data_IF_295405008250
#
_entry.id   IF_295405008250
#
_cell.length_a   1.000
_cell.length_b   1.000
_cell.length_c   1.000
_cell.angle_alpha   90.00
_cell.angle_beta   90.00
_cell.angle_gamma   90.00
#
_symmetry.space_group_name_H-M   'P 1'
#
loop_
_entity.id
_entity.type
_entity.pdbx_description
1 polymer ?
#
# COMPACT_ATOMS: atom_id res chain seq x y z
N UNK A 1 -62.68 -0.95 -6.28
CA UNK A 1 -63.60 -1.51 -7.18
C UNK A 1 -63.27 -1.17 -8.48
N UNK A 2 -62.30 -1.57 -9.17
CA UNK A 2 -62.02 -1.65 -11.00
C UNK A 2 -61.90 -0.53 -11.80
N UNK A 3 -60.56 -0.23 -11.99
CA UNK A 3 -60.34 0.68 -13.18
C UNK A 3 -59.70 0.02 -14.59
N UNK A 4 -59.87 -0.64 -15.62
CA UNK A 4 -59.80 -0.45 -16.67
C UNK A 4 -58.52 -1.39 -17.45
N UNK A 5 -58.64 -2.38 -17.80
CA UNK A 5 -57.91 -3.59 -19.03
C UNK A 5 -57.76 -2.41 -20.45
N UNK A 6 -56.86 -2.76 -20.75
CA UNK A 6 -56.15 -3.31 -22.16
C UNK A 6 -54.89 -3.56 -22.30
N UNK A 7 -54.19 -4.93 -23.12
CA UNK A 7 -53.73 -5.58 -23.08
C UNK A 7 -52.21 -5.64 -24.18
N UNK A 8 -51.39 -5.59 -24.53
CA UNK A 8 -50.09 -5.91 -25.54
C UNK A 8 -49.62 -7.25 -25.38
N UNK A 9 -50.37 -7.71 -26.61
CA UNK A 9 -49.62 -9.54 -26.91
C UNK A 9 -48.48 -9.33 -27.39
N UNK A 10 -47.60 -10.64 -27.37
CA UNK A 10 -46.23 -10.63 -27.75
C UNK A 10 -45.92 -10.89 -29.10
N UNK A 11 -44.63 -10.78 -29.63
CA UNK A 11 -43.99 -11.14 -30.89
C UNK A 11 -42.75 -11.86 -29.93
N UNK A 12 -43.17 -13.13 -30.65
CA UNK A 12 -41.87 -14.56 -30.91
C UNK A 12 -40.84 -13.47 -31.84
N UNK A 13 -39.67 -13.46 -31.07
CA UNK A 13 -38.29 -13.65 -32.18
C UNK A 13 -37.55 -14.50 -31.84
N UNK A 14 -37.07 -15.18 -33.05
CA UNK A 14 -36.42 -16.30 -32.61
C UNK A 14 -34.73 -16.42 -31.98
N UNK A 15 -34.59 -17.30 -31.44
CA UNK A 15 -33.25 -18.13 -31.25
C UNK A 15 -32.55 -18.08 -32.62
N UNK A 16 -30.92 -17.23 -32.96
CA UNK A 16 -30.45 -18.30 -33.89
C UNK A 16 -30.14 -19.53 -33.64
N UNK A 17 -30.06 -20.88 -34.60
CA UNK A 17 -29.59 -21.72 -34.96
C UNK A 17 -27.97 -21.78 -34.79
N UNK A 18 -27.23 -22.63 -33.64
CA UNK A 18 -25.95 -22.97 -34.22
C UNK A 18 -25.33 -23.80 -35.74
N UNK A 19 -25.66 -23.32 -36.77
CA UNK A 19 -25.44 -23.73 -37.85
C UNK A 19 -23.27 -24.18 -37.76
N UNK A 20 -23.30 -25.23 -37.45
CA UNK A 20 -21.93 -25.99 -37.57
C UNK A 20 -21.29 -25.90 -38.94
N UNK A 21 -20.63 -25.52 -39.31
CA UNK A 21 -19.66 -25.43 -40.44
C UNK A 21 -18.00 -25.62 -39.91
N UNK A 22 -17.92 -27.16 -40.91
CA UNK A 22 -16.36 -27.24 -40.43
C UNK A 22 -15.25 -26.45 -41.52
N UNK A 23 -14.52 -25.97 -40.65
CA UNK A 23 -13.27 -24.96 -41.57
C UNK A 23 -12.26 -25.52 -41.07
N UNK A 24 -11.51 -26.57 -41.87
CA UNK A 24 -10.25 -26.96 -42.10
C UNK A 24 -9.49 -26.01 -41.48
N UNK A 25 -8.15 -25.89 -40.35
CA UNK A 25 -6.77 -25.52 -40.22
C UNK A 25 -6.16 -26.38 -40.80
N UNK A 26 -5.11 -25.60 -41.92
CA UNK A 26 -3.94 -26.33 -42.03
C UNK A 26 -2.65 -25.44 -41.72
N UNK A 27 -1.74 -26.41 -41.07
CA UNK A 27 -0.75 -26.09 -39.78
C UNK A 27 0.70 -25.80 -40.76
N UNK A 28 1.41 -24.92 -40.05
CA UNK A 28 2.54 -24.71 -41.05
C UNK A 28 3.60 -25.03 -40.31
N UNK A 29 4.35 -25.87 -41.10
CA UNK A 29 5.35 -26.89 -40.90
C UNK A 29 6.54 -26.68 -40.14
N UNK A 30 6.97 -27.88 -39.28
CA UNK A 30 8.11 -27.82 -38.36
C UNK A 30 9.34 -28.35 -38.91
N UNK A 31 10.19 -27.44 -38.76
CA UNK A 31 11.59 -27.90 -39.03
C UNK A 31 12.14 -28.50 -37.98
N UNK A 32 12.81 -29.23 -38.22
CA UNK A 32 13.46 -30.21 -37.02
C UNK A 32 15.31 -29.84 -37.52
N UNK A 33 15.68 -30.72 -36.43
CA UNK A 33 17.09 -30.07 -36.25
C UNK A 33 18.45 -30.80 -36.75
N UNK A 34 19.55 -29.93 -37.18
CA UNK A 34 20.70 -31.18 -37.29
C UNK A 34 21.56 -30.77 -36.81
N UNK A 35 22.76 -31.24 -35.96
CA UNK A 35 23.97 -31.22 -35.90
C UNK A 35 25.00 -30.64 -35.11
N UNK A 36 25.50 -31.05 -33.71
CA UNK A 36 27.03 -31.52 -32.76
C UNK A 36 28.00 -30.29 -33.85
N UNK A 37 28.76 -29.98 -32.62
CA UNK A 37 29.85 -29.45 -32.30
C UNK A 37 31.24 -29.84 -33.38
N UNK A 38 32.63 -29.06 -33.21
CA UNK A 38 33.27 -28.32 -31.42
C UNK A 38 34.17 -27.49 -31.91
N UNK A 39 34.57 -26.42 -30.96
CA UNK A 39 35.50 -25.92 -30.75
C UNK A 39 36.29 -24.68 -31.10
N UNK A 40 36.60 -23.40 -30.88
CA UNK A 40 37.37 -21.87 -30.92
C UNK A 40 37.80 -21.43 -29.91
N UNK A 41 38.99 -21.10 -29.05
CA UNK A 41 38.86 -20.39 -27.80
C UNK A 41 39.63 -19.24 -28.71
N UNK A 42 39.38 -18.48 -27.89
CA UNK A 42 39.90 -16.72 -28.41
C UNK A 42 40.14 -15.89 -27.53
N UNK A 43 41.45 -15.98 -26.05
CA UNK A 43 41.47 -14.61 -25.63
C UNK A 43 41.06 -13.57 -25.27
N UNK A 44 41.12 -12.41 -24.14
CA UNK A 44 40.52 -11.21 -23.95
C UNK A 44 41.27 -10.45 -24.13
N UNK A 45 40.59 -9.23 -24.68
CA UNK A 45 40.27 -7.53 -25.15
C UNK A 45 41.35 -6.92 -23.65
N UNK A 46 42.35 -6.65 -24.34
CA UNK A 46 43.22 -5.67 -23.23
C UNK A 46 42.90 -4.14 -24.83
N UNK A 47 42.53 -3.06 -23.75
CA UNK A 47 42.29 -1.67 -24.43
C UNK A 47 43.45 -0.75 -23.73
N UNK A 48 44.62 -0.28 -24.08
CA UNK A 48 45.23 0.47 -23.58
C UNK A 48 45.01 1.95 -23.09
N UNK A 49 45.69 2.77 -21.86
CA UNK A 49 45.49 3.96 -22.09
C UNK A 49 46.18 5.25 -22.42
N UNK A 50 45.60 6.31 -22.34
CA UNK A 50 46.70 7.37 -22.77
C UNK A 50 46.88 7.96 -21.86
N UNK A 51 47.99 8.61 -22.02
CA UNK A 51 49.13 9.53 -20.96
C UNK A 51 48.17 11.18 -20.70
N UNK A 52 49.04 11.10 -19.84
CA UNK A 52 49.40 12.52 -19.22
C UNK A 52 48.29 13.47 -19.32
N UNK A 53 47.65 13.81 -18.01
CA UNK A 53 47.73 15.01 -17.37
C UNK A 53 47.70 15.00 -15.55
N UNK A 54 48.60 15.45 -15.48
CA UNK A 54 49.37 15.32 -13.88
C UNK A 54 48.00 16.44 -12.78
N UNK A 55 47.59 15.54 -12.04
CA UNK A 55 46.77 16.22 -10.93
C UNK A 55 47.35 15.59 -9.80
N UNK A 56 47.97 16.73 -8.97
CA UNK A 56 48.54 16.43 -7.53
C UNK A 56 47.55 15.81 -6.88
N UNK A 57 47.76 14.80 -6.43
CA UNK A 57 47.38 13.54 -5.63
C UNK A 57 47.52 14.42 -4.32
N UNK A 58 47.27 14.84 -3.25
CA UNK A 58 47.51 15.18 -1.91
C UNK A 58 47.79 13.77 -1.13
N UNK A 59 48.05 12.57 -0.98
CA UNK A 59 47.77 12.05 0.03
C UNK A 59 47.51 11.94 1.49
N UNK A 60 46.62 12.18 1.85
CA UNK A 60 45.69 11.89 2.64
C UNK A 60 45.95 10.48 3.26
N UNK A 61 47.09 10.12 4.18
CA UNK A 61 46.70 8.95 5.30
C UNK A 61 45.59 8.42 5.10
N UNK A 62 45.13 7.40 5.19
CA UNK A 62 44.02 6.98 6.40
C UNK A 62 44.10 6.79 7.53
N UNK A 63 43.64 7.80 8.50
CA UNK A 63 43.74 7.68 9.71
C UNK A 63 43.15 6.12 10.21
N UNK A 64 43.57 5.83 11.40
CA UNK A 64 42.87 4.02 11.56
C UNK A 64 41.57 4.43 12.29
N UNK A 65 40.77 4.04 11.22
CA UNK A 65 39.16 4.41 12.10
C UNK A 65 39.27 3.19 13.48
N UNK A 66 39.09 3.28 14.27
CA UNK A 66 39.17 2.43 15.47
C UNK A 66 37.69 2.54 15.35
N UNK A 67 37.76 1.24 15.15
CA UNK A 67 36.00 0.11 14.91
C UNK A 67 35.45 -0.27 16.42
N UNK A 68 34.73 1.33 17.18
CA UNK A 68 33.87 0.67 18.25
C UNK A 68 32.79 0.62 17.07
N UNK A 69 32.33 -0.35 17.09
CA UNK A 69 30.58 -1.10 16.84
C UNK A 69 30.60 -0.72 18.89
N UNK A 70 29.10 -0.42 19.02
CA UNK A 70 28.73 0.35 20.34
C UNK A 70 28.54 -1.23 20.35
N UNK A 71 28.98 -1.98 21.56
CA UNK A 71 28.81 -2.72 22.14
C UNK A 71 27.41 -2.55 22.95
N UNK A 72 26.17 -3.49 23.42
CA UNK A 72 24.86 -3.30 23.83
C UNK A 72 26.01 -3.24 25.37
N UNK A 73 25.47 -1.98 26.24
CA UNK A 73 26.06 -1.79 27.16
C UNK A 73 25.55 -2.35 28.32
N UNK A 74 26.80 -3.35 28.62
CA UNK A 74 26.62 -5.05 29.44
C UNK A 74 27.02 -3.95 31.19
N UNK A 75 25.78 -3.85 31.60
CA UNK A 75 25.56 -3.11 33.00
C UNK A 75 24.37 -1.50 32.93
N UNK A 76 23.45 -1.76 33.25
CA UNK A 76 22.71 -0.58 33.79
C UNK A 76 20.99 -0.84 33.15
N UNK A 77 20.39 -2.26 33.42
CA UNK A 77 19.01 -2.11 33.39
C UNK A 77 17.97 -1.21 33.45
N UNK A 78 18.96 -0.63 34.72
CA UNK A 78 17.33 0.47 35.37
C UNK A 78 17.69 1.66 34.31
N UNK A 79 18.81 2.83 33.71
CA UNK A 79 18.91 3.86 32.96
C UNK A 79 18.29 3.43 31.90
N UNK A 80 18.08 2.72 31.32
CA UNK A 80 17.47 2.03 29.81
C UNK A 80 15.85 2.19 30.34
N UNK A 81 15.51 1.52 30.98
CA UNK A 81 14.12 1.35 31.22
C UNK A 81 13.40 3.06 31.86
N UNK A 82 14.27 3.69 32.64
CA UNK A 82 13.97 4.90 33.04
C UNK A 82 13.69 6.23 31.78
N UNK A 83 14.53 6.19 31.10
CA UNK A 83 14.76 6.51 29.95
C UNK A 83 13.39 6.49 28.84
N UNK A 84 13.17 4.83 28.85
CA UNK A 84 11.97 4.31 28.00
C UNK A 84 10.81 4.89 29.14
N UNK A 85 10.57 4.98 30.05
CA UNK A 85 9.01 4.87 30.82
C UNK A 85 9.31 6.53 30.33
N UNK A 86 10.22 7.61 31.09
CA UNK A 86 9.88 8.69 30.63
C UNK A 86 9.64 9.60 29.33
N UNK A 87 10.58 8.94 28.23
CA UNK A 87 9.89 9.01 26.95
C UNK A 87 8.86 8.00 26.43
N UNK A 88 8.26 7.11 27.40
CA UNK A 88 6.74 6.89 27.10
C UNK A 88 5.66 7.39 28.25
N UNK A 89 6.12 8.16 29.16
CA UNK A 89 5.39 8.76 29.80
C UNK A 89 4.53 10.33 28.57
N UNK A 90 5.57 11.12 28.15
CA UNK A 90 5.90 12.56 27.79
C UNK A 90 4.96 12.03 26.16
N UNK A 91 5.53 10.91 25.86
CA UNK A 91 4.73 10.49 24.37
C UNK A 91 3.04 10.11 24.55
N UNK A 92 3.18 9.86 25.97
CA UNK A 92 1.46 9.65 26.32
C UNK A 92 0.34 10.42 26.03
N UNK A 93 1.50 11.70 26.84
CA UNK A 93 0.69 12.99 26.96
C UNK A 93 0.21 13.53 25.67
N UNK A 94 1.52 13.78 24.71
CA UNK A 94 0.92 14.67 23.46
C UNK A 94 0.62 13.48 22.31
N UNK A 95 0.40 12.14 22.96
CA UNK A 95 -0.29 11.08 22.11
C UNK A 95 -1.86 11.32 22.43
N UNK A 96 -2.12 11.37 24.09
CA UNK A 96 -3.36 11.40 24.03
C UNK A 96 -4.12 13.02 23.45
N UNK A 97 -3.43 13.89 23.54
CA UNK A 97 -3.91 15.01 23.04
C UNK A 97 -4.20 14.85 21.19
N UNK A 98 -2.72 14.40 20.76
CA UNK A 98 -2.73 14.66 19.24
C UNK A 98 -3.84 13.70 18.59
N UNK A 99 -4.44 12.26 19.33
CA UNK A 99 -5.34 11.59 19.18
C UNK A 99 -6.46 12.12 19.24
N UNK A 100 -6.96 12.81 20.23
CA UNK A 100 -8.24 13.10 20.33
C UNK A 100 -8.14 14.59 19.72
N UNK A 101 -7.41 15.21 18.73
CA UNK A 101 -7.89 16.09 17.80
C UNK A 101 -7.65 15.50 16.21
N UNK A 102 -6.79 14.75 16.33
CA UNK A 102 -6.97 13.63 15.37
C UNK A 102 -9.11 12.65 14.86
N UNK A 103 -8.97 12.16 15.84
CA UNK A 103 -10.66 11.72 15.86
C UNK A 103 -11.36 12.83 15.91
N UNK A 104 -11.51 13.80 16.51
CA UNK A 104 -12.26 15.03 16.23
C UNK A 104 -12.58 15.55 14.96
N UNK A 105 -11.11 15.90 14.14
CA UNK A 105 -11.39 16.38 12.71
C UNK A 105 -11.77 15.32 12.10
N UNK A 106 -11.31 14.04 12.00
CA UNK A 106 -11.49 13.26 11.27
C UNK A 106 -13.60 12.76 11.43
N UNK A 107 -13.46 12.91 12.74
CA UNK A 107 -15.47 12.39 12.78
C UNK A 107 -16.20 13.73 11.96
N UNK A 108 -15.43 14.98 12.39
CA UNK A 108 -16.07 15.89 11.73
C UNK A 108 -16.05 16.12 10.42
N UNK A 109 -14.74 15.50 9.55
CA UNK A 109 -14.69 15.80 8.22
C UNK A 109 -15.67 14.41 7.30
N UNK A 110 -15.95 13.28 8.02
CA UNK A 110 -16.49 12.14 7.63
C UNK A 110 -17.95 12.32 7.59
N UNK A 111 -18.47 13.00 8.88
CA UNK A 111 -19.84 13.53 8.79
C UNK A 111 -20.02 15.06 7.67
N UNK A 112 -19.39 15.56 7.80
CA UNK A 112 -19.79 16.96 6.64
C UNK A 112 -19.25 15.92 4.90
N UNK A 113 -18.64 15.12 4.94
CA UNK A 113 -18.77 14.32 3.72
C UNK A 113 -20.06 13.49 3.66
N UNK A 114 -20.15 12.88 4.76
CA UNK A 114 -21.82 12.32 4.62
C UNK A 114 -22.90 13.41 3.90
N UNK A 115 -22.61 14.31 4.58
CA UNK A 115 -23.66 15.34 4.70
C UNK A 115 -23.53 16.22 2.93
N UNK A 116 -22.79 16.37 2.62
CA UNK A 116 -22.42 16.30 1.32
C UNK A 116 -23.08 15.50 0.07
N UNK A 117 -22.61 14.23 0.58
CA UNK A 117 -22.86 13.45 -0.42
C UNK A 117 -24.28 13.23 0.12
N UNK A 118 -24.98 13.36 0.69
CA UNK A 118 -26.65 13.27 0.61
C UNK A 118 -26.92 14.23 -0.44
N UNK A 119 -26.67 15.42 -0.23
CA UNK A 119 -26.96 16.28 -1.17
C UNK A 119 -26.67 16.23 -2.25
N UNK A 120 -25.49 16.05 -2.82
CA UNK A 120 -25.00 15.71 -4.54
C UNK A 120 -25.75 14.17 -5.08
N UNK A 121 -26.11 13.08 -4.10
CA UNK A 121 -27.03 12.49 -4.35
C UNK A 121 -28.56 12.91 -4.84
N UNK A 122 -28.96 13.51 -4.45
CA UNK A 122 -30.50 14.58 -3.96
C UNK A 122 -30.11 15.04 -5.93
N UNK A 123 -28.91 15.59 -6.11
CA UNK A 123 -29.05 16.42 -7.25
C UNK A 123 -28.39 15.50 -8.77
N UNK A 124 -28.48 14.11 -8.20
CA UNK A 124 -28.21 13.34 -9.40
C UNK A 124 -26.18 13.34 -9.48
N UNK A 125 -25.84 13.71 -8.51
CA UNK A 125 -23.88 13.58 -8.20
C UNK A 125 -23.87 12.69 -7.65
N UNK A 126 -23.88 11.24 -7.41
CA UNK A 126 -23.66 10.61 -6.65
C UNK A 126 -22.58 10.06 -6.99
N UNK A 127 -21.89 9.97 -8.56
CA UNK A 127 -20.59 9.74 -8.24
C UNK A 127 -19.16 10.97 -8.41
N UNK A 128 -19.78 11.88 -7.67
CA UNK A 128 -18.74 12.94 -7.56
C UNK A 128 -18.78 12.95 -5.71
N UNK A 129 -19.68 12.28 -5.28
CA UNK A 129 -20.43 12.03 -4.13
C UNK A 129 -19.26 10.96 -3.37
N UNK A 130 -19.25 9.65 -4.08
CA UNK A 130 -17.98 8.58 -4.41
C UNK A 130 -16.60 9.44 -4.24
N UNK A 131 -16.17 10.22 -5.23
CA UNK A 131 -14.75 10.51 -5.24
C UNK A 131 -14.60 11.58 -4.32
N UNK A 132 -15.20 12.13 -3.45
CA UNK A 132 -14.99 12.94 -2.30
C UNK A 132 -15.29 12.03 -1.13
N UNK A 133 -16.12 11.45 -0.60
CA UNK A 133 -16.06 10.69 0.53
C UNK A 133 -14.80 9.38 0.53
N UNK A 134 -14.33 9.33 -0.56
CA UNK A 134 -13.17 8.09 -0.35
C UNK A 134 -11.87 8.76 -0.37
N UNK A 135 -11.69 10.47 -1.06
CA UNK A 135 -10.41 11.13 -0.47
C UNK A 135 -10.12 11.34 1.08
N UNK A 136 -11.61 11.73 1.56
CA UNK A 136 -11.41 12.64 2.77
C UNK A 136 -10.65 11.56 3.76
N UNK A 137 -10.52 10.60 4.08
CA UNK A 137 -10.27 9.70 5.19
C UNK A 137 -8.66 9.58 4.71
N UNK A 138 -7.94 9.42 3.77
CA UNK A 138 -6.69 9.91 2.70
C UNK A 138 -5.70 11.40 3.04
N UNK A 139 -6.91 12.08 2.78
CA UNK A 139 -6.62 13.52 3.57
C UNK A 139 -6.55 13.79 4.54
N UNK A 140 -7.18 13.44 5.22
CA UNK A 140 -7.15 13.84 6.95
C UNK A 140 -5.54 13.25 7.24
N UNK A 141 -5.65 11.86 7.28
CA UNK A 141 -4.01 11.22 7.14
C UNK A 141 -3.22 11.82 7.18
N UNK A 142 -2.90 12.17 5.72
CA UNK A 142 -1.89 13.19 5.11
C UNK A 142 -1.78 14.20 5.72
N UNK A 143 -2.63 14.90 6.04
CA UNK A 143 -2.40 16.21 6.86
C UNK A 143 -1.81 16.39 8.05
N UNK A 144 -2.62 15.12 8.86
CA UNK A 144 -1.89 15.07 10.20
C UNK A 144 -0.50 14.33 10.46
N UNK A 145 -0.71 13.21 9.33
CA UNK A 145 0.96 12.99 9.02
C UNK A 145 2.10 13.92 8.85
N UNK A 146 1.70 14.64 7.86
CA UNK A 146 2.64 15.91 7.89
C UNK A 146 3.08 16.85 9.18
N UNK A 147 1.43 17.64 9.54
CA UNK A 147 1.79 17.54 10.82
C UNK A 147 2.54 17.47 11.86
N UNK A 148 2.65 16.36 12.36
CA UNK A 148 3.55 15.49 13.13
C UNK A 148 4.76 15.23 13.01
N UNK A 149 4.66 15.06 11.41
CA UNK A 149 6.65 14.39 11.38
C UNK A 149 6.99 15.57 10.15
N UNK A 150 6.47 16.93 10.19
CA UNK A 150 7.30 17.66 9.29
C UNK A 150 8.54 17.97 9.46
N UNK A 151 9.07 17.70 10.10
CA UNK A 151 11.32 18.09 9.91
C UNK A 151 11.64 16.96 9.21
N UNK A 152 10.37 16.07 9.47
CA UNK A 152 11.31 14.35 8.53
C UNK A 152 10.96 13.70 7.26
N UNK A 153 9.66 14.70 6.86
CA UNK A 153 8.84 14.66 5.43
C UNK A 153 8.55 15.90 4.67
N UNK A 154 8.90 16.22 3.51
CA UNK A 154 8.25 16.68 2.24
C UNK A 154 7.25 16.62 2.02
N UNK A 155 6.31 17.61 1.57
CA UNK A 155 5.04 17.76 0.96
C UNK A 155 4.84 17.03 -0.43
N UNK A 156 6.17 17.25 -0.86
CA UNK A 156 6.40 16.78 -2.38
C UNK A 156 6.83 15.17 -2.22
N UNK A 157 7.53 14.39 -1.22
CA UNK A 157 7.73 13.48 -1.46
C UNK A 157 6.18 12.56 -1.17
N UNK A 158 5.36 12.81 -0.11
CA UNK A 158 4.45 12.59 0.54
C UNK A 158 3.10 12.58 -1.02
N UNK A 159 3.08 13.55 -1.34
CA UNK A 159 2.28 13.40 -2.61
C UNK A 159 2.92 12.63 -3.67
N UNK A 160 3.93 12.45 -4.06
CA UNK A 160 4.27 11.73 -5.03
C UNK A 160 4.44 9.78 -4.61
N UNK A 161 4.50 9.75 -3.34
CA UNK A 161 4.41 8.25 -3.10
C UNK A 161 2.97 8.01 -2.77
N UNK A 162 2.26 9.22 -2.57
CA UNK A 162 0.34 8.62 -2.70
C UNK A 162 -0.28 8.28 -3.89
N UNK A 163 0.51 9.48 -4.92
CA UNK A 163 -0.18 9.03 -6.69
C UNK A 163 0.67 8.12 -6.97
N UNK A 164 2.02 7.78 -7.02
CA UNK A 164 2.70 6.51 -7.33
C UNK A 164 2.07 5.12 -6.74
N UNK A 165 1.71 5.38 -5.77
CA UNK A 165 1.28 3.73 -4.90
C UNK A 165 -0.70 3.94 -5.89
N UNK A 166 -1.16 5.17 -5.96
CA UNK A 166 -2.29 4.94 -6.71
C UNK A 166 -2.67 4.90 -7.69
N UNK A 167 -2.09 5.53 -8.76
CA UNK A 167 -1.98 5.39 -9.49
C UNK A 167 -1.30 4.68 -11.27
N UNK A 168 0.69 4.55 -10.45
CA UNK A 168 1.36 3.52 -10.82
C UNK A 168 1.09 2.36 -10.99
N UNK A 169 0.87 2.14 -9.85
CA UNK A 169 0.71 0.97 -8.69
C UNK A 169 -0.64 0.00 -8.59
N UNK A 170 -1.10 0.80 -7.76
CA UNK A 170 -2.54 -0.05 -7.21
C UNK A 170 -4.02 0.46 -8.39
N UNK A 171 -4.14 0.91 -9.42
CA UNK A 171 -5.02 0.94 -10.54
C UNK A 171 -4.33 -0.07 -11.80
N UNK A 172 -3.15 0.39 -12.23
CA UNK A 172 -2.58 -1.04 -13.00
C UNK A 172 -3.02 -2.37 -12.53
N UNK A 173 -2.33 -2.33 -11.15
CA UNK A 173 -2.54 -3.98 -10.41
C UNK A 173 -4.25 -3.97 -10.07
N UNK A 174 -5.27 -3.10 -10.23
CA UNK A 174 -6.58 -3.53 -10.03
C UNK A 174 -7.08 -4.09 -11.18
N UNK A 175 -6.71 -3.22 -12.32
CA UNK A 175 -7.10 -3.49 -13.93
C UNK A 175 -6.31 -4.77 -14.37
N UNK A 176 -5.03 -5.44 -14.03
CA UNK A 176 -4.82 -6.62 -14.02
C UNK A 176 -5.34 -7.24 -13.38
N UNK A 177 -5.86 -7.75 -12.25
CA UNK A 177 -6.63 -8.81 -11.53
C UNK A 177 -8.00 -8.90 -12.62
N UNK A 178 -8.54 -7.64 -12.45
CA UNK A 178 -9.69 -7.82 -13.92
C UNK A 178 -9.96 -8.76 -14.65
N UNK A 179 -8.65 -8.46 -15.31
CA UNK A 179 -8.48 -9.34 -16.35
C UNK A 179 -8.15 -10.59 -16.30
N UNK A 180 -7.57 -10.92 -14.95
CA UNK A 180 -6.74 -12.27 -14.65
C UNK A 180 -8.30 -13.04 -14.20
N UNK A 181 -8.95 -12.55 -13.65
CA UNK A 181 -10.11 -13.22 -12.93
C UNK A 181 -11.30 -13.48 -13.75
N UNK A 182 -11.64 -12.66 -15.34
CA UNK A 182 -12.70 -12.80 -16.04
C UNK A 182 -11.40 -14.04 -17.09
N UNK A 183 -10.22 -14.03 -17.45
CA UNK A 183 -10.09 -14.84 -17.93
C UNK A 183 -9.29 -16.72 -17.67
N UNK A 184 -9.74 -16.88 -15.96
CA UNK A 184 -9.80 -17.86 -15.23
C UNK A 184 -10.92 -18.38 -14.73
N UNK A 185 -12.25 -17.65 -15.18
CA UNK A 185 -13.56 -17.42 -14.92
C UNK A 185 -13.94 -17.62 -13.48
N UNK A 186 -13.35 -17.11 -12.44
CA UNK A 186 -13.09 -16.93 -11.14
C UNK A 186 -14.62 -16.11 -11.63
N UNK A 187 -15.46 -16.40 -10.16
CA UNK A 187 -16.66 -15.65 -9.98
C UNK A 187 -16.63 -14.35 -9.81
N UNK A 188 -17.31 -13.43 -10.35
CA UNK A 188 -16.87 -12.05 -9.60
C UNK A 188 -17.46 -11.16 -9.04
N UNK A 189 -18.81 -11.88 -8.40
CA UNK A 189 -19.88 -11.45 -7.15
C UNK A 189 -20.30 -12.64 -6.78
N UNK A 190 -20.13 -12.67 -4.84
CA UNK A 190 -20.62 -13.01 -3.93
C UNK A 190 -22.10 -13.26 -3.68
N UNK A 191 -23.07 -12.14 -5.17
CA UNK A 191 -24.46 -12.59 -4.97
C UNK A 191 -24.93 -13.88 -5.57
N UNK A 192 -23.60 -14.55 -5.93
CA UNK A 192 -24.85 -15.84 -6.56
C UNK A 192 -25.09 -17.02 -5.16
N UNK A 193 -26.42 -17.90 -5.50
CA UNK A 193 -26.81 -18.47 -4.49
C UNK A 193 -24.93 -19.47 -4.44
N UNK A 194 -24.56 -19.56 -3.01
CA UNK A 194 -23.19 -20.51 -2.74
C UNK A 194 -23.85 -21.65 -2.81
N UNK A 195 -23.40 -22.68 -3.39
CA UNK A 195 -23.72 -24.26 -3.90
C UNK A 195 -21.88 -24.47 -2.79
N UNK A 196 -22.86 -24.91 -1.92
CA UNK A 196 -21.80 -25.14 -0.75
C UNK A 196 -20.73 -26.47 -0.89
N UNK A 197 -20.65 -26.85 -2.00
CA UNK A 197 -19.91 -27.93 -2.48
C UNK A 197 -18.63 -27.27 -3.36
N UNK A 198 -18.83 -26.56 -3.78
CA UNK A 198 -17.38 -26.02 -4.86
C UNK A 198 -16.40 -24.72 -4.69
N UNK A 199 -16.60 -24.32 -3.18
CA UNK A 199 -15.71 -22.71 -2.90
C UNK A 199 -15.36 -22.23 -1.68
N UNK A 200 -14.69 -23.77 -1.26
CA UNK A 200 -14.33 -23.58 0.31
C UNK A 200 -12.71 -22.86 -0.38
N UNK A 201 -12.35 -23.48 -1.40
CA UNK A 201 -11.16 -23.14 -2.39
C UNK A 201 -10.74 -21.43 -2.30
N UNK A 202 -11.63 -20.89 -3.01
CA UNK A 202 -12.20 -19.57 -3.48
C UNK A 202 -12.33 -18.65 -2.40
N UNK A 203 -12.78 -18.88 -0.74
CA UNK A 203 -13.48 -18.45 0.12
C UNK A 203 -11.58 -18.32 0.73
N UNK A 204 -10.85 -19.13 0.82
CA UNK A 204 -8.96 -18.81 0.86
C UNK A 204 -8.26 -18.15 -0.20
N UNK A 205 -8.26 -18.46 -1.52
CA UNK A 205 -7.56 -17.88 -2.36
C UNK A 205 -8.04 -16.16 -2.46
N UNK A 206 -8.68 -16.38 -3.08
CA UNK A 206 -9.32 -14.76 -3.05
C UNK A 206 -8.99 -13.78 -2.02
N UNK A 207 -8.56 -14.16 -0.59
CA UNK A 207 -8.51 -12.71 0.79
C UNK A 207 -6.96 -13.03 0.55
N UNK A 208 -6.73 -13.96 0.44
CA UNK A 208 -4.96 -14.44 1.08
C UNK A 208 -4.39 -14.35 0.06
N UNK A 209 -4.57 -14.70 -1.22
CA UNK A 209 -3.54 -15.09 -2.54
C UNK A 209 -3.78 -13.53 -3.27
N UNK A 210 -5.29 -13.35 -3.69
CA UNK A 210 -5.61 -12.43 -5.12
C UNK A 210 -5.49 -10.58 -4.61
N UNK A 211 -6.39 -11.15 -3.45
CA UNK A 211 -6.54 -9.74 -2.50
C UNK A 211 -4.84 -9.77 -1.35
N UNK A 212 -4.62 -10.04 -0.67
CA UNK A 212 -3.82 -10.02 0.85
C UNK A 212 -2.23 -10.28 -0.62
N UNK A 213 -2.03 -11.27 -0.94
CA UNK A 213 -0.29 -11.45 -1.04
C UNK A 213 -0.06 -10.30 -2.28
N UNK A 214 -1.33 -10.21 -3.85
CA UNK A 214 -1.04 -9.39 -4.64
C UNK A 214 -0.84 -8.16 -3.98
N UNK A 215 -1.42 -7.78 -3.15
CA UNK A 215 -1.59 -6.13 -2.86
C UNK A 215 -0.88 -5.72 -1.94
N UNK A 216 -0.45 -6.44 -1.16
CA UNK A 216 0.31 -6.25 -0.14
C UNK A 216 1.91 -6.56 -0.60
N UNK A 217 2.07 -7.19 -1.44
CA UNK A 217 3.74 -7.36 -1.96
C UNK A 217 3.77 -6.04 -2.53
N UNK A 218 3.11 -5.85 -4.23
CA UNK A 218 3.21 -4.45 -4.72
C UNK A 218 3.22 -3.24 -3.64
N UNK A 219 2.76 -2.72 -2.70
CA UNK A 219 2.27 -2.18 -1.85
C UNK A 219 4.11 -2.00 -1.48
N UNK A 220 4.64 -3.39 -0.83
CA UNK A 220 6.02 -3.15 -0.34
C UNK A 220 7.00 -2.94 -1.27
N UNK A 221 6.79 -3.25 -2.40
CA UNK A 221 7.57 -2.92 -3.83
C UNK A 221 7.65 -1.35 -4.29
N UNK A 222 6.34 -0.57 -3.99
CA UNK A 222 5.95 1.00 -3.74
C UNK A 222 6.95 1.64 -2.59
N UNK A 223 6.84 0.87 -1.52
CA UNK A 223 7.29 1.56 -0.12
C UNK A 223 8.77 1.54 0.17
N UNK A 224 9.55 -0.09 -0.82
CA UNK A 224 10.78 -0.23 -0.68
C UNK A 224 11.57 1.07 -1.53
N UNK A 225 10.87 1.25 -2.85
CA UNK A 225 11.63 2.41 -3.55
C UNK A 225 11.90 3.66 -3.35
N UNK A 226 11.13 4.30 -2.14
CA UNK A 226 11.53 5.28 -1.70
C UNK A 226 12.49 5.15 -0.03
N UNK A 227 12.28 3.77 0.53
CA UNK A 227 12.65 3.72 1.65
C UNK A 227 14.04 4.03 1.57
N UNK A 228 14.70 3.48 0.50
CA UNK A 228 16.10 3.82 0.66
C UNK A 228 16.88 5.34 0.06
N UNK A 229 16.21 6.14 -0.29
CA UNK A 229 16.43 7.38 -0.51
C UNK A 229 17.22 8.71 0.15
N UNK A 230 18.09 8.94 -0.53
CA UNK A 230 19.08 10.18 0.58
C UNK A 230 18.11 11.20 1.39
N UNK A 231 17.40 11.74 0.84
CA UNK A 231 16.28 12.82 1.62
C UNK A 231 15.18 11.68 2.42
N UNK A 232 15.25 10.16 2.60
CA UNK A 232 14.50 9.60 4.07
C UNK A 232 15.50 9.47 4.68
N UNK A 233 16.05 10.31 6.23
CA UNK A 233 17.14 10.48 6.91
C UNK A 233 16.53 9.98 7.76
N UNK A 234 15.02 9.61 8.40
CA UNK A 234 14.72 9.49 9.79
C UNK A 234 13.66 8.49 9.76
N UNK A 235 13.37 7.54 10.42
CA UNK A 235 12.62 6.33 10.54
C UNK A 235 11.08 6.39 10.31
N UNK A 236 10.95 8.16 10.97
CA UNK A 236 9.50 8.45 10.43
C UNK A 236 9.10 8.60 9.17
N UNK A 237 10.22 8.82 8.96
CA UNK A 237 9.51 9.57 7.24
C UNK A 237 9.48 8.26 6.55
N UNK A 238 9.72 6.81 6.38
CA UNK A 238 9.85 5.49 6.14
C UNK A 238 7.77 4.98 6.52
N UNK A 239 7.75 5.65 8.17
CA UNK A 239 6.40 5.07 8.42
C UNK A 239 5.38 5.86 8.05
N UNK A 240 5.57 7.46 7.99
CA UNK A 240 4.65 8.33 7.46
C UNK A 240 4.66 7.64 5.42
N UNK A 241 5.73 7.45 5.01
CA UNK A 241 5.44 7.19 2.82
C UNK A 241 5.05 5.67 3.27
N UNK A 242 5.20 4.79 4.10
CA UNK A 242 4.39 3.56 4.00
C UNK A 242 3.12 3.42 4.30
N UNK A 243 2.27 4.56 5.10
CA UNK A 243 0.92 4.81 5.53
C UNK A 243 0.03 5.32 4.45
N UNK A 244 1.05 6.34 3.61
CA UNK A 244 0.21 6.88 2.81
C UNK A 244 0.38 6.06 1.25
N UNK A 245 1.23 5.24 1.33
CA UNK A 245 1.01 3.87 0.68
C UNK A 245 -0.17 3.09 0.34
N UNK A 246 -0.45 2.88 1.99
CA UNK A 246 -1.79 1.83 2.49
C UNK A 246 -2.88 2.51 2.25
N UNK A 247 -2.77 3.85 2.41
CA UNK A 247 -4.14 5.35 2.05
C UNK A 247 -4.62 5.44 0.94
N UNK A 248 -3.47 5.12 -0.25
CA UNK A 248 -3.58 5.22 -1.84
C UNK A 248 -4.27 3.83 -2.10
N UNK A 249 -3.99 2.53 -1.72
CA UNK A 249 -4.50 1.19 -1.71
C UNK A 249 -5.91 1.24 -1.31
N UNK A 250 -6.33 1.90 -0.30
CA UNK A 250 -7.46 1.35 0.31
C UNK A 250 -8.37 2.84 -0.64
N UNK A 251 -8.04 3.83 -1.17
CA UNK A 251 -8.63 4.90 -2.09
C UNK A 251 -8.97 4.11 -3.31
N UNK A 252 -8.01 3.55 -3.99
CA UNK A 252 -8.41 2.97 -5.05
C UNK A 252 -9.48 1.68 -5.48
N UNK A 253 -9.00 1.06 -3.96
CA UNK A 253 -10.07 -0.20 -3.91
C UNK A 253 -11.42 0.36 -3.76
N UNK A 254 -11.58 1.47 -2.91
CA UNK A 254 -13.16 2.18 -2.30
C UNK A 254 -13.65 3.06 -3.40
N UNK A 255 -13.03 3.93 -4.33
CA UNK A 255 -13.32 4.07 -5.40
C UNK A 255 -14.10 3.06 -6.30
N UNK A 256 -13.82 1.86 -6.70
CA UNK A 256 -13.97 0.39 -7.28
C UNK A 256 -15.73 0.12 -7.02
N UNK A 257 -15.20 -0.42 -5.56
CA UNK A 257 -16.39 -0.57 -4.72
C UNK A 257 -17.85 0.77 -4.70
N UNK A 258 -17.38 2.05 -4.57
CA UNK A 258 -18.27 3.09 -4.78
C UNK A 258 -19.33 3.60 -5.90
N UNK A 259 -17.58 3.04 -6.64
CA UNK A 259 -18.55 3.27 -8.62
C UNK A 259 -19.73 1.82 -8.45
N UNK A 260 -19.18 0.56 -7.97
CA UNK A 260 -20.23 0.03 -8.56
C UNK A 260 -21.68 -0.28 -7.76
N UNK A 261 -21.59 -0.31 -6.18
CA UNK A 261 -22.56 -0.29 -5.33
C UNK A 261 -22.90 1.41 -4.64
N UNK A 262 -22.56 2.54 -5.07
CA UNK A 262 -23.07 3.58 -4.94
C UNK A 262 -22.39 4.55 -3.74
N UNK A 263 -22.86 5.81 -3.37
CA UNK A 263 -22.09 6.78 -2.87
C UNK A 263 -22.20 6.18 -1.36
N UNK A 264 -22.86 5.61 -0.82
CA UNK A 264 -23.03 5.26 0.58
C UNK A 264 -22.12 4.24 0.86
N UNK A 265 -22.10 3.45 0.01
CA UNK A 265 -20.75 2.07 0.37
C UNK A 265 -19.64 2.96 0.66
N UNK A 266 -19.30 3.72 -0.31
CA UNK A 266 -18.00 4.50 -0.57
C UNK A 266 -17.91 5.00 0.89
N UNK A 267 -18.48 5.68 1.47
CA UNK A 267 -18.77 6.05 2.20
C UNK A 267 -18.06 5.78 3.50
N UNK A 268 -18.87 4.44 4.34
CA UNK A 268 -18.76 3.99 5.57
C UNK A 268 -17.31 2.99 4.89
N UNK A 269 -17.25 2.64 3.86
CA UNK A 269 -15.63 1.60 3.41
C UNK A 269 -14.61 2.52 3.29
N UNK A 270 -15.20 3.89 3.36
CA UNK A 270 -14.34 5.02 2.99
C UNK A 270 -13.51 5.08 4.40
N UNK A 271 -14.18 4.93 5.55
CA UNK A 271 -13.40 4.70 6.73
C UNK A 271 -12.73 3.60 7.22
N UNK A 272 -13.28 2.34 6.61
CA UNK A 272 -12.63 0.89 7.00
C UNK A 272 -11.68 0.45 6.47
N UNK A 273 -11.87 0.71 4.73
CA UNK A 273 -11.03 0.21 4.04
C UNK A 273 -9.46 1.23 3.89
N UNK A 274 -9.61 2.41 3.77
CA UNK A 274 -8.72 3.40 3.56
C UNK A 274 -7.74 3.14 5.25
N UNK A 275 -8.30 3.37 6.46
CA UNK A 275 -7.40 2.78 7.52
C UNK A 275 -7.13 1.61 7.25
N UNK A 276 -7.58 0.69 7.30
CA UNK A 276 -7.61 -0.90 7.28
C UNK A 276 -6.08 -1.20 5.91
N UNK A 277 -6.28 -0.57 5.05
CA UNK A 277 -4.65 -0.02 4.24
C UNK A 277 -3.74 0.71 4.91
N UNK A 278 -4.23 1.59 5.38
CA UNK A 278 -3.15 2.30 6.25
C UNK A 278 -2.12 1.76 6.94
N UNK A 279 -2.98 1.05 8.19
CA UNK A 279 -2.75 -0.05 8.72
C UNK A 279 -1.49 -0.88 8.00
N UNK A 280 -2.08 -1.41 7.42
CA UNK A 280 -0.74 -2.54 6.97
C UNK A 280 -0.09 -2.17 6.18
N UNK A 281 0.34 -0.61 5.70
CA UNK A 281 1.34 0.24 4.95
C UNK A 281 2.33 0.01 6.41
N UNK A 282 1.62 0.57 7.95
CA UNK A 282 2.32 1.28 8.88
C UNK A 282 3.03 0.11 9.22
N UNK A 283 2.46 -1.21 9.29
CA UNK A 283 3.05 -2.55 9.85
C UNK A 283 4.46 -2.94 8.84
N UNK A 284 4.41 -2.70 7.68
CA UNK A 284 5.45 -2.74 6.52
C UNK A 284 6.56 -1.79 7.01
N UNK A 285 5.90 -0.29 6.65
CA UNK A 285 6.83 0.73 7.01
C UNK A 285 7.63 0.58 8.87
N UNK A 286 7.07 0.64 9.73
CA UNK A 286 7.83 0.11 10.86
C UNK A 286 9.27 -0.90 10.97
N UNK A 287 8.67 -1.74 10.40
CA UNK A 287 9.59 -3.39 10.09
C UNK A 287 10.39 -2.92 9.23
N UNK A 288 10.33 -1.99 8.09
CA UNK A 288 11.75 -1.58 7.21
C UNK A 288 12.16 -0.47 7.58
N UNK A 289 11.79 0.87 8.92
CA UNK A 289 12.82 1.68 9.42
C UNK A 289 13.41 1.30 10.50
N UNK A 290 13.18 -0.19 11.15
CA UNK A 290 13.54 -1.19 12.18
C UNK A 290 15.10 -1.22 11.87
N UNK A 291 14.71 -2.14 10.11
CA UNK A 291 16.22 -2.85 9.44
C UNK A 291 16.74 -1.58 9.43
N UNK A 292 16.59 -0.91 8.62
CA UNK A 292 17.39 0.39 7.97
C UNK A 292 18.36 0.79 9.35
N UNK A 293 17.39 1.66 10.43
CA UNK A 293 18.13 2.58 11.17
C UNK A 293 18.51 1.61 12.72
N UNK A 294 18.39 0.42 12.52
CA UNK A 294 18.23 -0.25 13.92
C UNK A 294 19.05 -1.13 13.67
N UNK A 295 18.70 -2.13 12.47
CA UNK A 295 19.43 -3.29 12.68
C UNK A 295 20.59 -3.24 11.74
N UNK A 296 20.45 -2.36 10.67
CA UNK A 296 21.55 -1.70 9.38
C UNK A 296 21.18 -2.99 8.24
N UNK A 297 21.28 -1.20 7.05
CA UNK A 297 20.42 -1.67 5.90
C UNK A 297 21.12 -2.62 4.89
N UNK A 298 22.18 -2.99 5.17
CA UNK A 298 22.57 -4.59 5.33
C UNK A 298 22.20 -6.13 5.02
N UNK A 299 21.62 -5.60 6.50
CA UNK A 299 20.15 -6.95 6.84
C UNK A 299 19.88 -7.45 5.81
N UNK A 300 19.27 -9.10 6.13
CA UNK A 300 18.37 -9.52 4.99
C UNK A 300 16.66 -8.73 5.48
N UNK A 301 15.92 -8.60 4.54
CA UNK A 301 14.44 -8.46 4.84
C UNK A 301 14.04 -9.27 5.82
N UNK A 302 12.86 -8.89 6.93
CA UNK A 302 12.28 -9.77 8.15
C UNK A 302 10.94 -9.82 6.84
N UNK A 303 10.82 -10.81 5.67
CA UNK A 303 9.78 -11.20 5.08
C UNK A 303 8.34 -11.49 5.71
N UNK A 304 9.03 -12.20 6.92
CA UNK A 304 7.46 -12.41 8.09
C UNK A 304 6.90 -11.06 8.63
N UNK A 305 7.67 -9.74 9.13
CA UNK A 305 7.18 -8.45 9.74
C UNK A 305 6.90 -7.85 8.34
N UNK A 306 7.75 -8.19 6.75
CA UNK A 306 6.87 -6.97 5.86
C UNK A 306 6.00 -7.14 5.18
N UNK A 307 5.76 -8.63 4.99
CA UNK A 307 5.08 -9.45 4.23
C UNK A 307 3.60 -10.25 4.89
N UNK A 308 4.47 -11.03 5.31
CA UNK A 308 3.52 -12.63 6.03
C UNK A 308 2.35 -11.70 6.85
N UNK A 309 2.92 -10.87 7.93
CA UNK A 309 1.70 -10.52 8.56
C UNK A 309 0.73 -9.64 8.06
N UNK A 310 1.40 -8.44 7.20
CA UNK A 310 0.30 -7.81 6.55
C UNK A 310 -0.81 -8.96 5.57
N UNK A 311 -0.19 -9.71 4.93
CA UNK A 311 -0.95 -10.56 4.14
C UNK A 311 -1.97 -11.21 4.61
N UNK A 312 -1.44 -11.83 6.38
CA UNK A 312 -2.31 -12.94 7.13
C UNK A 312 -3.37 -11.62 7.24
N UNK A 313 -3.11 -10.53 8.25
CA UNK A 313 -3.94 -9.34 8.57
C UNK A 313 -4.98 -8.77 7.60
N UNK A 314 -4.49 -8.53 6.12
CA UNK A 314 -5.58 -7.81 5.25
C UNK A 314 -6.32 -9.36 4.82
N UNK A 315 -5.91 -10.49 4.88
CA UNK A 315 -6.75 -12.22 4.22
C UNK A 315 -7.36 -12.66 5.18
N UNK A 316 -7.20 -12.32 6.10
CA UNK A 316 -7.81 -12.98 7.73
C UNK A 316 -9.58 -11.75 7.42
N UNK A 317 -9.18 -10.27 7.28
CA UNK A 317 -10.06 -9.37 7.08
C UNK A 317 -10.98 -9.28 6.23
N UNK A 318 -10.44 -9.67 4.79
CA UNK A 318 -11.15 -10.21 3.61
C UNK A 318 -12.33 -11.23 3.72
N UNK A 319 -11.51 -12.29 4.52
CA UNK A 319 -11.95 -13.81 4.50
C UNK A 319 -13.27 -13.44 5.29
N UNK A 320 -13.04 -13.37 6.47
CA UNK A 320 -14.18 -12.54 7.06
C UNK A 320 -15.51 -11.77 7.21
N UNK A 321 -15.35 -10.84 6.06
CA UNK A 321 -16.19 -10.37 5.16
C UNK A 321 -16.70 -11.01 4.11
N UNK A 322 -16.48 -12.15 3.16
CA UNK A 322 -16.54 -12.78 2.53
C UNK A 322 -17.33 -13.91 3.10
N UNK A 323 -17.12 -14.52 3.91
CA UNK A 323 -18.01 -15.56 4.74
C UNK A 323 -19.09 -14.95 5.12
N UNK A 324 -19.24 -13.84 5.73
CA UNK A 324 -20.41 -13.07 6.12
C UNK A 324 -21.47 -12.68 5.09
N UNK A 325 -20.69 -12.34 4.29
CA UNK A 325 -21.25 -11.84 2.84
C UNK A 325 -22.15 -13.06 1.93
N UNK A 326 -21.19 -14.31 2.62
CA UNK A 326 -22.29 -15.12 2.14
C UNK A 326 -23.08 -15.97 2.55
N UNK A 327 -23.47 -15.53 4.09
CA UNK A 327 -24.08 -15.96 4.85
C UNK A 327 -25.46 -14.84 5.33
N UNK A 328 -25.48 -13.73 4.41
CA UNK A 328 -25.93 -12.68 4.59
C UNK A 328 -27.53 -12.20 4.72
N UNK A 329 -27.89 -13.26 4.48
CA UNK A 329 -29.67 -13.54 4.58
C UNK A 329 -29.93 -14.39 6.15
N UNK A 330 -28.94 -14.35 6.94
CA UNK A 330 -28.65 -15.16 8.03
C UNK A 330 -28.07 -14.78 9.22
N UNK A 331 -28.54 -14.76 10.34
CA UNK A 331 -27.84 -14.47 11.62
C UNK A 331 -26.74 -14.69 11.54
N UNK A 332 -26.25 -15.67 11.07
CA UNK A 332 -24.74 -15.98 10.99
C UNK A 332 -23.46 -14.73 10.73
N UNK A 333 -24.35 -13.87 9.92
CA UNK A 333 -23.41 -12.96 9.38
C UNK A 333 -22.56 -12.13 9.99
N UNK A 334 -23.67 -11.68 11.04
CA UNK A 334 -23.55 -10.52 11.74
C UNK A 334 -22.16 -11.39 13.08
N UNK A 335 -21.54 -12.33 12.88
CA UNK A 335 -20.25 -12.86 13.87
C UNK A 335 -18.95 -12.65 13.26
N UNK A 336 -19.19 -13.13 12.16
CA UNK A 336 -18.16 -13.13 10.94
C UNK A 336 -18.01 -11.94 10.46
N UNK A 337 -18.56 -10.45 10.51
CA UNK A 337 -18.53 -9.33 10.38
C UNK A 337 -17.86 -9.03 11.63
N UNK A 338 -18.57 -9.09 12.77
CA UNK A 338 -17.56 -8.37 14.28
C UNK A 338 -16.29 -9.20 14.09
N UNK A 339 -15.91 -10.19 13.94
CA UNK A 339 -14.65 -10.71 13.91
C UNK A 339 -13.91 -9.72 13.26
N UNK A 340 -14.15 -9.14 11.93
CA UNK A 340 -13.30 -8.73 10.49
C UNK A 340 -13.04 -6.94 11.17
N UNK A 341 -14.50 -6.64 12.31
CA UNK A 341 -13.96 -5.28 12.34
C UNK A 341 -12.82 -5.49 13.95
N UNK A 342 -13.24 -6.54 14.33
CA UNK A 342 -12.64 -7.20 15.83
C UNK A 342 -10.60 -7.12 14.99
N UNK A 343 -10.33 -7.91 14.23
CA UNK A 343 -9.51 -7.67 13.21
C UNK A 343 -8.88 -6.33 12.81
N UNK A 344 -9.28 -5.61 12.73
CA UNK A 344 -8.90 -4.02 12.02
C UNK A 344 -8.61 -3.56 13.14
N UNK A 345 -9.27 -3.51 14.73
CA UNK A 345 -9.06 -2.85 15.71
C UNK A 345 -8.29 -3.43 16.29
N UNK A 346 -7.68 -4.36 16.40
CA UNK A 346 -6.45 -5.48 16.96
C UNK A 346 -5.18 -4.79 15.74
N UNK A 347 -5.54 -4.71 14.71
CA UNK A 347 -4.17 -4.43 13.53
C UNK A 347 -3.87 -2.94 14.23
N UNK A 348 -5.01 -1.50 14.18
CA UNK A 348 -4.77 -0.07 14.79
C UNK A 348 -4.18 -0.47 16.35
N UNK A 349 -4.28 -0.88 17.13
CA UNK A 349 -3.68 -0.86 18.35
C UNK A 349 -2.43 -1.67 18.59
N UNK A 350 -2.14 -2.80 17.59
CA UNK A 350 -1.20 -3.20 17.15
C UNK A 350 0.12 -2.68 16.52
N UNK A 351 -0.84 -1.65 15.18
CA UNK A 351 0.60 -0.89 14.72
C UNK A 351 0.54 0.12 15.67
N UNK A 352 -0.17 1.06 16.38
CA UNK A 352 0.44 1.93 17.35
C UNK A 352 1.09 1.58 18.49
N UNK A 353 1.28 0.12 19.05
CA UNK A 353 2.04 -0.19 19.66
C UNK A 353 3.68 -0.17 19.03
N UNK A 354 3.74 -0.77 17.64
CA UNK A 354 4.76 -0.65 16.82
C UNK A 354 5.46 0.10 16.54
N UNK A 355 4.65 1.31 15.93
CA UNK A 355 4.99 2.71 16.37
C UNK A 355 5.92 3.74 17.14
N UNK A 356 4.98 3.86 18.42
CA UNK A 356 5.76 3.68 19.91
C UNK A 356 6.88 2.92 20.16
N UNK A 357 7.19 2.09 19.87
CA UNK A 357 8.31 1.09 19.76
C UNK A 357 9.44 1.81 18.43
N UNK A 358 9.36 1.68 18.01
CA UNK A 358 10.02 1.64 16.80
C UNK A 358 10.23 3.23 16.67
N UNK A 359 9.85 4.19 17.52
CA UNK A 359 10.11 5.42 17.58
C UNK A 359 11.28 5.99 18.34
N UNK A 360 10.60 4.67 19.64
CA UNK A 360 11.75 4.96 20.92
C UNK A 360 13.17 4.47 20.64
N UNK A 361 13.16 3.21 19.80
CA UNK A 361 14.27 2.24 19.48
C UNK A 361 15.59 2.94 18.04
N UNK A 362 14.39 3.72 17.47
CA UNK A 362 15.32 4.45 16.10
C UNK A 362 16.03 5.48 16.96
N UNK A 363 17.15 5.60 16.33
CA UNK A 363 18.51 7.03 16.42
C UNK A 363 18.05 7.74 16.45
N UNK A 364 17.29 9.00 17.27
CA UNK A 364 16.25 9.89 16.62
C UNK A 364 17.36 10.93 15.86
N UNK A 365 17.26 10.80 14.84
CA UNK A 365 18.29 11.81 14.14
C UNK A 365 17.29 13.46 14.22
N UNK A 366 17.68 14.29 15.10
CA UNK A 366 17.52 15.83 15.25
C UNK A 366 17.97 16.35 13.62
N UNK A 367 17.75 15.90 12.67
CA UNK A 367 18.25 15.92 10.92
C UNK A 367 16.70 16.56 10.60
N UNK A 368 16.37 17.64 10.35
CA UNK A 368 15.51 18.70 9.72
C UNK A 368 15.84 18.05 7.93
N UNK A 369 14.95 17.35 7.41
CA UNK A 369 14.98 16.82 5.96
C UNK A 369 15.04 18.61 4.99
N UNK A 370 14.43 19.51 5.66
CA UNK A 370 14.52 20.63 4.41
C UNK A 370 15.96 21.22 5.02
N UNK A 371 16.34 21.72 6.35
CA UNK A 371 17.83 21.85 6.26
C UNK A 371 19.04 21.30 5.55
N UNK A 372 18.36 19.80 5.28
CA UNK A 372 19.89 19.21 4.57
C UNK A 372 19.27 19.22 2.86
N UNK A 373 18.27 19.63 2.79
CA UNK A 373 18.14 19.80 1.04
C UNK A 373 18.77 21.50 0.81
N UNK A 374 18.36 22.67 1.68
CA UNK A 374 18.57 23.63 1.50
C UNK A 374 20.29 23.76 1.91
N UNK A 375 20.74 23.18 2.78
CA UNK A 375 22.29 22.73 2.45
C UNK A 375 22.87 22.29 1.26
N UNK A 376 21.92 21.42 0.97
CA UNK A 376 22.62 21.04 -0.83
C UNK A 376 23.81 19.16 0.04
N UNK A 377 23.24 19.23 0.54
CA UNK A 377 23.57 17.81 1.39
C UNK A 377 22.99 16.54 0.54
N UNK A 378 21.69 16.99 0.51
CA UNK A 378 20.37 16.02 -0.02
C UNK A 378 19.73 16.71 -1.00
N UNK A 379 19.49 15.92 -2.38
CA UNK A 379 18.61 16.17 -3.50
C UNK A 379 17.20 16.18 -3.06
N UNK A 380 16.72 17.00 -3.52
CA UNK A 380 15.35 17.02 -3.46
C UNK A 380 14.72 15.80 -3.94
N UNK A 381 13.31 15.64 -3.58
CA UNK A 381 12.44 14.51 -3.90
C UNK A 381 12.20 15.17 -5.46
N UNK A 382 12.05 14.10 -5.88
CA UNK A 382 11.61 13.89 -7.86
C UNK A 382 11.33 12.72 -7.75
N UNK A 383 10.32 12.94 -9.14
CA UNK A 383 9.83 11.20 -9.54
C UNK A 383 10.42 10.61 -9.97
N UNK A 384 11.64 11.42 -10.58
CA UNK A 384 12.35 10.67 -11.87
C UNK A 384 13.45 9.65 -11.09
N UNK A 385 13.57 8.70 -11.67
CA UNK A 385 14.68 7.60 -11.29
C UNK A 385 16.47 8.43 -11.66
N UNK A 386 16.90 7.75 -10.80
CA UNK A 386 18.11 8.61 -11.38
C UNK A 386 18.61 7.97 -12.73
N UNK A 387 18.56 9.07 -13.83
CA UNK A 387 18.74 9.19 -15.38
C UNK A 387 17.68 8.47 -16.07
N UNK A 388 16.50 8.79 -15.80
CA UNK A 388 15.66 8.84 -16.88
C UNK A 388 15.00 9.97 -17.68
N UNK A 389 14.56 11.71 -15.97
CA UNK A 389 14.96 12.42 -16.90
C UNK A 389 14.59 13.75 -15.89
N UNK A 390 15.71 14.74 -16.35
CA UNK A 390 16.03 15.64 -15.30
C UNK A 390 14.96 16.73 -15.07
N UNK A 391 13.89 16.05 -14.26
CA UNK A 391 12.24 16.60 -14.12
C UNK A 391 12.62 17.60 -12.80
N UNK A 392 13.57 18.98 -13.06
CA UNK A 392 14.12 19.72 -12.11
C UNK A 392 12.95 20.74 -11.78
N UNK A 393 11.63 20.75 -12.15
CA UNK A 393 10.74 21.75 -12.43
C UNK A 393 9.80 21.34 -11.76
N UNK A 394 9.21 20.46 -11.21
CA UNK A 394 7.78 20.59 -10.75
C UNK A 394 7.71 20.32 -9.15
N UNK A 395 8.90 20.99 -8.34
CA UNK A 395 8.61 21.09 -6.66
C UNK A 395 9.00 22.25 -6.37
N UNK A 396 8.24 23.17 -7.08
CA UNK A 396 8.47 24.83 -6.77
C UNK A 396 7.30 25.33 -6.27
#
# INVERSE_FOLDING_TARGET
>A
MEGASTPLTGAAYAAPSQDVERGTYVQPPTVAMASNQPGVVAQPYTVAAPADTAYVATVVSPMPMTHHSPQPPQGGDGRYNLVVEESEQMFDVICKASCKHFCTYFCVSMLGGLVASIILAFIGLGVVAVFINVCIPAAVISYFAHKWYEPYVTRCSMHIVFIESAFLIAVPLTIIIIFVDRAIGLPENCEGDWDSSRDVGALFVQPFLRAGLLEETVKFLSILRISDRPYVTDARAIIVYATLAGAAFGVVENIGYGLMAGWFVAWYRGFLTVFAHATTGLLMGTSMAERRFVEGAENKWPFYKVLLIPVLGHGFYDWFLFVGAAFCNTKISVPFTLIAFGILIAGMLWTRKQLVRVTAICPQTNEDVHAKIESGEVNKPCLCAPGFFDCCGCCY
#
